data_IF_300492330279
#
_entry.id   IF_300492330279
#
_cell.length_a   1.000
_cell.length_b   1.000
_cell.length_c   1.000
_cell.angle_alpha   90.00
_cell.angle_beta   90.00
_cell.angle_gamma   90.00
#
_symmetry.space_group_name_H-M   'P 1'
#
loop_
_entity.id
_entity.type
_entity.pdbx_description
1 polymer ?
#
# COMPACT_ATOMS: atom_id res chain seq x y z
N UNK A 1 13.36 -63.50 24.25
CA UNK A 1 11.94 -62.20 24.43
C UNK A 1 12.42 -61.05 23.79
N UNK A 2 13.34 -60.64 23.26
CA UNK A 2 13.59 -59.26 21.91
C UNK A 2 12.81 -59.56 20.39
N UNK A 3 12.78 -60.40 19.98
CA UNK A 3 11.95 -60.78 18.59
C UNK A 3 10.76 -61.11 18.98
N UNK A 4 9.98 -61.05 20.02
CA UNK A 4 8.69 -60.89 19.90
C UNK A 4 8.19 -59.43 20.04
N UNK A 5 8.68 -58.33 21.11
CA UNK A 5 8.50 -57.00 21.10
C UNK A 5 9.09 -56.22 19.57
N UNK A 6 9.80 -56.91 19.16
CA UNK A 6 10.43 -56.42 17.66
C UNK A 6 9.22 -56.17 16.57
N UNK A 7 8.70 -57.79 17.11
CA UNK A 7 7.44 -57.87 16.16
C UNK A 7 6.02 -57.20 16.42
N UNK A 8 6.09 -56.69 18.06
CA UNK A 8 4.59 -56.30 18.24
C UNK A 8 5.18 -54.90 17.67
N UNK A 9 6.21 -54.24 17.67
CA UNK A 9 6.42 -52.66 16.76
C UNK A 9 6.69 -52.80 15.72
N UNK A 10 7.02 -53.60 14.98
CA UNK A 10 6.41 -53.60 13.29
C UNK A 10 5.17 -54.09 13.26
N UNK A 11 4.67 -54.60 13.76
CA UNK A 11 3.09 -54.60 13.56
C UNK A 11 2.58 -53.19 13.96
N UNK A 12 2.33 -52.44 14.77
CA UNK A 12 2.14 -51.22 15.10
C UNK A 12 2.76 -50.72 14.50
N UNK A 13 3.42 -49.90 13.88
CA UNK A 13 4.25 -49.04 12.85
C UNK A 13 3.32 -49.49 11.26
N UNK A 14 3.26 -50.80 10.63
CA UNK A 14 2.52 -51.19 9.56
C UNK A 14 0.90 -50.43 9.92
N UNK A 15 0.61 -50.91 11.36
CA UNK A 15 -1.20 -50.42 10.97
C UNK A 15 -1.24 -49.04 11.28
N UNK A 16 -0.26 -48.19 11.78
CA UNK A 16 -0.39 -46.73 11.79
C UNK A 16 -0.23 -46.07 10.30
N UNK A 17 0.85 -46.93 9.42
CA UNK A 17 0.87 -46.75 7.85
C UNK A 17 -0.30 -46.98 7.31
N UNK A 18 -1.25 -47.91 7.38
CA UNK A 18 -2.33 -48.37 6.80
C UNK A 18 -3.38 -47.36 6.69
N UNK A 19 -3.38 -46.44 8.31
CA UNK A 19 -4.54 -45.68 8.78
C UNK A 19 -3.70 -44.28 7.58
N UNK A 20 -2.76 -43.98 7.57
CA UNK A 20 -2.41 -42.76 7.19
C UNK A 20 -2.87 -43.01 5.58
N UNK A 21 -2.33 -44.41 5.07
CA UNK A 21 -2.49 -44.21 3.67
C UNK A 21 -3.70 -44.41 3.10
N UNK A 22 -4.73 -44.89 4.58
CA UNK A 22 -6.40 -44.56 3.88
C UNK A 22 -6.97 -43.47 4.48
N UNK A 23 -6.68 -42.84 5.19
CA UNK A 23 -6.49 -41.43 5.29
C UNK A 23 -6.18 -40.70 3.98
N UNK A 24 -4.82 -40.57 3.51
CA UNK A 24 -4.70 -39.68 2.01
C UNK A 24 -5.56 -40.22 0.85
N UNK A 25 -5.78 -41.37 1.22
CA UNK A 25 -6.82 -42.08 -0.22
C UNK A 25 -7.98 -41.77 -0.30
N UNK A 26 -8.87 -41.12 0.78
CA UNK A 26 -9.85 -40.82 1.09
C UNK A 26 -9.74 -39.08 1.08
N UNK A 27 -8.57 -38.60 1.63
CA UNK A 27 -9.22 -36.89 0.81
C UNK A 27 -8.62 -37.26 -0.31
N UNK A 28 -7.87 -37.56 -1.19
CA UNK A 28 -7.63 -37.69 -2.23
C UNK A 28 -9.11 -37.84 -3.19
N UNK A 29 -9.49 -38.54 -2.83
CA UNK A 29 -10.96 -38.71 -3.39
C UNK A 29 -12.15 -38.02 -3.19
N UNK A 30 -12.04 -37.49 -2.07
CA UNK A 30 -12.74 -35.80 -2.41
C UNK A 30 -12.14 -34.83 -2.75
N UNK A 31 -11.08 -34.64 -2.73
CA UNK A 31 -10.60 -33.61 -3.95
C UNK A 31 -10.98 -34.11 -5.22
N UNK A 32 -11.08 -35.12 -6.19
CA UNK A 32 -11.17 -35.29 -6.93
C UNK A 32 -12.66 -35.50 -7.41
N UNK A 33 -13.55 -35.58 -6.84
CA UNK A 33 -15.03 -35.28 -6.29
C UNK A 33 -15.39 -34.00 -6.76
N UNK A 34 -14.84 -32.95 -6.31
CA UNK A 34 -15.06 -31.39 -6.86
C UNK A 34 -14.98 -31.28 -7.80
N UNK A 35 -13.14 -31.91 -8.32
CA UNK A 35 -12.77 -31.24 -9.94
C UNK A 35 -14.28 -31.95 -10.51
N UNK A 36 -14.55 -32.80 -10.68
CA UNK A 36 -15.34 -33.40 -11.74
C UNK A 36 -16.79 -32.71 -11.99
N UNK A 37 -17.28 -32.12 -10.70
CA UNK A 37 -18.92 -31.29 -10.60
C UNK A 37 -18.49 -29.63 -11.38
N UNK A 38 -17.16 -29.30 -10.84
CA UNK A 38 -16.62 -27.98 -11.56
C UNK A 38 -16.59 -28.26 -12.91
N UNK A 39 -15.87 -29.01 -13.58
CA UNK A 39 -15.82 -29.73 -15.00
C UNK A 39 -17.22 -29.76 -16.20
N UNK A 40 -18.02 -30.25 -14.86
CA UNK A 40 -19.16 -30.51 -15.76
C UNK A 40 -19.96 -29.14 -15.50
N UNK A 41 -20.10 -28.33 -14.79
CA UNK A 41 -20.89 -27.04 -14.53
C UNK A 41 -20.32 -26.19 -15.75
N UNK A 42 -19.37 -26.50 -15.48
CA UNK A 42 -18.33 -25.25 -16.93
C UNK A 42 -18.17 -25.68 -18.48
N UNK A 43 -18.37 -26.58 -18.35
CA UNK A 43 -19.11 -27.72 -19.74
C UNK A 43 -20.29 -27.35 -19.90
N UNK A 44 -21.66 -26.93 -18.90
CA UNK A 44 -22.65 -26.84 -19.20
C UNK A 44 -23.20 -25.25 -19.85
N UNK A 45 -24.34 -25.69 -21.29
CA UNK A 45 -24.77 -24.21 -21.50
C UNK A 45 -26.43 -23.98 -20.83
N UNK A 46 -26.54 -24.17 -19.67
CA UNK A 46 -26.99 -23.75 -18.79
C UNK A 46 -26.14 -22.70 -17.91
N UNK A 47 -26.60 -21.33 -18.55
CA UNK A 47 -26.21 -20.49 -17.62
C UNK A 47 -26.55 -19.76 -16.42
N UNK A 48 -27.96 -20.19 -15.80
CA UNK A 48 -28.49 -20.03 -14.55
C UNK A 48 -27.97 -21.06 -14.06
N UNK A 49 -27.69 -22.16 -14.43
CA UNK A 49 -26.85 -23.13 -13.43
C UNK A 49 -25.31 -23.18 -12.87
N UNK A 50 -24.56 -22.34 -13.67
CA UNK A 50 -23.09 -21.77 -13.69
C UNK A 50 -23.28 -20.43 -12.71
N UNK A 51 -24.48 -19.59 -13.11
CA UNK A 51 -24.40 -18.53 -12.29
C UNK A 51 -24.45 -19.35 -10.77
N UNK A 52 -25.51 -19.64 -10.03
CA UNK A 52 -25.97 -20.40 -9.03
C UNK A 52 -24.36 -21.13 -8.64
N UNK A 53 -24.12 -21.76 -8.81
CA UNK A 53 -22.69 -22.57 -8.76
C UNK A 53 -21.52 -21.97 -8.86
N UNK A 54 -21.48 -20.70 -9.67
CA UNK A 54 -20.63 -19.44 -9.29
C UNK A 54 -20.72 -18.90 -7.67
N UNK A 55 -22.31 -18.37 -7.73
CA UNK A 55 -22.27 -17.77 -6.37
C UNK A 55 -22.25 -18.88 -4.96
N UNK A 56 -21.74 -20.07 -5.07
CA UNK A 56 -21.67 -20.89 -4.42
C UNK A 56 -20.33 -21.78 -4.08
N UNK A 57 -19.74 -20.85 -5.47
CA UNK A 57 -18.17 -21.00 -5.43
C UNK A 57 -17.64 -20.26 -4.46
N UNK A 58 -18.22 -18.53 -5.03
CA UNK A 58 -17.91 -17.62 -3.86
C UNK A 58 -18.20 -18.02 -2.49
N UNK A 59 -19.40 -18.38 -2.26
CA UNK A 59 -19.95 -18.59 -0.65
C UNK A 59 -18.17 -19.39 -0.26
N UNK A 60 -18.16 -20.22 -0.78
CA UNK A 60 -17.56 -21.10 -0.16
C UNK A 60 -16.07 -20.81 -0.29
N UNK A 61 -15.88 -19.49 -0.56
CA UNK A 61 -14.34 -19.51 -0.71
C UNK A 61 -13.22 -19.87 -2.18
N UNK A 62 -14.16 -20.68 -2.56
CA UNK A 62 -13.57 -21.03 -3.89
C UNK A 62 -13.07 -20.05 -5.17
N UNK A 63 -12.56 -18.99 -5.02
CA UNK A 63 -12.67 -17.52 -5.52
C UNK A 63 -12.26 -17.82 -7.17
N UNK A 64 -11.14 -18.42 -7.44
CA UNK A 64 -10.72 -19.55 -8.54
C UNK A 64 -11.63 -19.59 -9.31
N UNK A 65 -12.66 -20.20 -9.07
CA UNK A 65 -13.65 -21.04 -9.91
C UNK A 65 -14.97 -20.38 -9.68
N UNK A 66 -15.65 -19.40 -9.25
CA UNK A 66 -16.37 -18.54 -9.29
C UNK A 66 -15.77 -17.38 -10.50
N UNK A 67 -14.54 -17.19 -10.51
CA UNK A 67 -13.75 -16.13 -11.11
C UNK A 67 -14.18 -16.78 -12.69
N UNK A 68 -13.92 -17.96 -12.95
CA UNK A 68 -13.71 -18.57 -14.46
C UNK A 68 -15.16 -18.95 -14.57
N UNK A 69 -15.99 -19.00 -13.62
CA UNK A 69 -17.74 -18.93 -14.41
C UNK A 69 -17.74 -17.97 -14.90
N UNK A 70 -17.63 -16.92 -13.40
CA UNK A 70 -18.28 -15.29 -14.06
C UNK A 70 -17.76 -14.72 -15.15
N UNK A 71 -16.47 -14.56 -15.70
CA UNK A 71 -15.57 -14.32 -16.37
C UNK A 71 -16.42 -14.59 -17.71
N UNK A 72 -16.84 -15.73 -17.91
CA UNK A 72 -17.86 -16.34 -18.83
C UNK A 72 -19.26 -15.70 -19.09
N UNK A 73 -19.87 -15.58 -17.79
CA UNK A 73 -21.26 -14.82 -17.67
C UNK A 73 -21.29 -13.66 -17.71
N UNK A 74 -20.63 -12.73 -17.52
CA UNK A 74 -20.36 -11.35 -18.21
C UNK A 74 -20.53 -11.01 -19.61
N UNK A 75 -20.21 -11.96 -20.40
CA UNK A 75 -20.30 -11.98 -22.02
C UNK A 75 -21.61 -12.34 -22.08
N UNK A 76 -21.39 -13.20 -21.74
CA UNK A 76 -23.11 -14.07 -22.38
C UNK A 76 -24.59 -13.14 -22.09
N UNK A 77 -24.13 -13.23 -20.69
CA UNK A 77 -25.80 -12.29 -19.89
C UNK A 77 -25.77 -11.22 -20.14
N UNK A 78 -25.08 -10.17 -21.21
CA UNK A 78 -25.47 -8.95 -21.54
C UNK A 78 -26.36 -8.47 -21.63
N UNK A 79 -27.67 -7.94 -20.84
CA UNK A 79 -28.67 -7.04 -20.65
C UNK A 79 -29.45 -7.94 -20.03
N UNK A 80 -29.42 -8.92 -19.51
CA UNK A 80 -29.90 -10.16 -18.21
C UNK A 80 -30.01 -8.97 -17.00
N UNK A 81 -30.80 -9.70 -16.01
CA UNK A 81 -31.19 -8.80 -14.64
C UNK A 81 -29.67 -9.57 -13.73
N UNK A 82 -28.99 -10.43 -14.56
CA UNK A 82 -27.96 -10.89 -13.59
C UNK A 82 -26.56 -10.37 -14.05
N UNK A 83 -26.74 -9.93 -15.06
CA UNK A 83 -25.56 -9.50 -15.49
C UNK A 83 -24.52 -8.62 -14.80
N UNK A 84 -25.10 -7.38 -14.05
CA UNK A 84 -25.05 -6.67 -12.96
C UNK A 84 -24.19 -7.49 -11.99
N UNK A 85 -25.49 -8.24 -11.46
CA UNK A 85 -24.62 -8.81 -9.93
C UNK A 85 -23.48 -9.90 -10.41
N UNK A 86 -23.44 -10.63 -11.41
CA UNK A 86 -22.17 -10.82 -12.37
C UNK A 86 -20.85 -10.06 -11.85
N UNK A 87 -20.85 -9.41 -12.84
CA UNK A 87 -19.58 -8.31 -12.85
C UNK A 87 -19.66 -7.90 -11.62
N UNK A 88 -20.63 -7.46 -10.85
CA UNK A 88 -19.99 -7.00 -9.33
C UNK A 88 -19.50 -7.92 -8.07
N UNK A 89 -19.73 -9.59 -8.97
CA UNK A 89 -19.13 -10.59 -7.82
C UNK A 89 -18.29 -11.07 -8.45
N UNK A 90 -17.68 -10.65 -10.02
CA UNK A 90 -16.87 -10.97 -10.72
C UNK A 90 -15.35 -10.29 -9.30
N UNK A 91 -15.94 -8.55 -9.57
CA UNK A 91 -14.77 -8.26 -9.41
C UNK A 91 -14.63 -8.20 -7.42
N UNK A 92 -15.52 -8.48 -6.99
CA UNK A 92 -15.37 -8.86 -5.50
C UNK A 92 -14.76 -10.07 -5.56
N UNK A 93 -14.83 -11.18 -6.39
CA UNK A 93 -13.83 -12.46 -6.16
C UNK A 93 -12.66 -12.04 -6.65
N UNK A 94 -12.46 -11.52 -7.73
CA UNK A 94 -11.02 -10.84 -7.92
C UNK A 94 -9.96 -10.23 -6.43
N UNK A 95 -11.12 -9.48 -5.73
CA UNK A 95 -10.45 -8.35 -4.62
C UNK A 95 -10.16 -9.68 -3.69
N UNK A 96 -11.03 -10.66 -3.03
CA UNK A 96 -11.17 -11.75 -2.41
C UNK A 96 -9.99 -13.28 -2.89
N UNK A 97 -9.69 -12.99 -3.73
CA UNK A 97 -8.69 -13.45 -4.66
C UNK A 97 -7.41 -13.17 -4.29
N UNK A 98 -7.14 -11.33 -3.84
CA UNK A 98 -6.16 -10.79 -3.73
C UNK A 98 -5.84 -10.32 -5.17
N UNK A 99 -6.25 -10.64 -6.24
CA UNK A 99 -5.66 -9.72 -7.51
C UNK A 99 -6.63 -8.40 -7.65
N UNK A 100 -5.67 -7.60 -6.91
CA UNK A 100 -6.48 -6.35 -6.74
C UNK A 100 -6.50 -5.20 -7.79
N UNK A 101 -5.42 -5.79 -8.85
CA UNK A 101 -4.95 -4.71 -9.51
C UNK A 101 -6.46 -4.93 -10.84
N UNK A 102 -6.95 -6.48 -10.84
CA UNK A 102 -7.77 -7.40 -12.21
C UNK A 102 -9.24 -6.56 -11.27
N UNK A 103 -9.57 -6.67 -9.94
CA UNK A 103 -10.62 -5.75 -8.97
C UNK A 103 -10.77 -4.95 -9.38
N UNK A 104 -9.85 -4.15 -8.98
CA UNK A 104 -9.97 -2.24 -9.56
C UNK A 104 -10.79 -2.30 -11.18
N UNK A 105 -10.35 -3.28 -12.00
CA UNK A 105 -10.72 -2.76 -13.22
C UNK A 105 -11.88 -2.96 -13.62
N UNK A 106 -12.86 -4.45 -12.91
CA UNK A 106 -13.85 -4.73 -12.97
C UNK A 106 -14.81 -4.13 -11.97
N UNK A 107 -14.62 -3.67 -10.91
CA UNK A 107 -15.39 -2.48 -10.64
C UNK A 107 -15.56 -1.06 -11.05
N UNK A 108 -14.07 -0.84 -11.71
CA UNK A 108 -14.53 0.57 -12.94
C UNK A 108 -15.18 0.10 -14.07
N UNK A 109 -15.38 -0.86 -14.44
CA UNK A 109 -16.44 -1.58 -15.19
C UNK A 109 -17.99 -1.59 -14.77
N UNK A 110 -17.75 -2.14 -13.47
CA UNK A 110 -18.73 -1.85 -13.07
C UNK A 110 -19.61 -0.88 -12.99
N UNK A 111 -18.98 0.30 -12.48
CA UNK A 111 -19.09 1.87 -12.33
C UNK A 111 -19.80 2.56 -13.68
N UNK A 112 -19.16 2.07 -14.84
CA UNK A 112 -19.37 2.59 -16.21
C UNK A 112 -20.35 1.67 -16.60
N UNK A 113 -20.17 0.54 -16.66
CA UNK A 113 -22.00 -0.42 -17.44
C UNK A 113 -23.12 -0.03 -16.45
N UNK A 114 -22.79 0.52 -15.63
CA UNK A 114 -23.99 0.43 -14.59
C UNK A 114 -24.45 1.78 -13.41
N UNK A 115 -24.02 2.80 -14.12
CA UNK A 115 -23.99 4.05 -13.26
C UNK A 115 -24.87 4.62 -12.06
N UNK A 116 -26.21 4.24 -12.52
CA UNK A 116 -27.23 3.90 -11.67
C UNK A 116 -27.60 1.91 -10.61
N UNK A 117 -26.60 1.59 -11.50
CA UNK A 117 -26.56 0.00 -10.47
C UNK A 117 -26.58 0.24 -9.12
N UNK A 118 -27.39 -0.80 -7.84
CA UNK A 118 -27.58 -0.92 -6.65
C UNK A 118 -26.37 -1.29 -6.36
N UNK A 119 -25.13 -1.77 -6.56
CA UNK A 119 -23.94 -1.44 -6.43
C UNK A 119 -23.08 -0.41 -6.82
N UNK A 120 -23.49 0.30 -7.33
CA UNK A 120 -22.63 1.60 -7.50
C UNK A 120 -21.74 2.30 -6.19
N UNK A 121 -22.18 2.52 -5.64
CA UNK A 121 -21.34 2.95 -4.41
C UNK A 121 -20.40 1.79 -3.86
N UNK A 122 -21.07 1.29 -3.87
CA UNK A 122 -20.23 -0.13 -3.41
C UNK A 122 -18.18 -0.28 -3.72
N UNK A 123 -19.03 0.05 -5.44
CA UNK A 123 -18.12 -0.49 -6.28
C UNK A 123 -17.20 0.71 -6.89
N UNK A 124 -17.58 1.85 -6.46
CA UNK A 124 -16.62 2.97 -6.51
C UNK A 124 -16.05 2.98 -5.17
N UNK A 125 -16.51 2.51 -4.20
CA UNK A 125 -15.85 2.48 -2.85
C UNK A 125 -14.02 1.31 -3.37
N UNK A 126 -14.72 0.22 -3.61
CA UNK A 126 -13.81 -0.63 -3.74
C UNK A 126 -12.54 -0.34 -5.13
N UNK A 127 -12.66 0.47 -5.98
CA UNK A 127 -11.76 0.60 -6.58
C UNK A 127 -10.89 1.20 -5.86
N UNK A 128 -10.82 2.44 -5.15
CA UNK A 128 -9.95 3.20 -4.23
C UNK A 128 -9.47 2.08 -3.09
N UNK A 129 -10.58 1.25 -2.91
CA UNK A 129 -9.77 0.36 -1.64
C UNK A 129 -8.56 -1.12 -2.32
N UNK A 130 -9.16 -1.35 -3.61
CA UNK A 130 -8.30 -2.46 -4.67
C UNK A 130 -6.93 -1.52 -4.54
N UNK A 131 -6.87 -0.68 -5.10
CA UNK A 131 -6.05 0.44 -6.00
C UNK A 131 -5.24 0.86 -4.23
N UNK A 132 -5.47 0.46 -3.44
CA UNK A 132 -5.04 1.20 -1.85
C UNK A 132 -4.01 -0.47 -1.42
N UNK A 133 -4.77 -1.62 -1.90
CA UNK A 133 -4.41 -2.92 -1.35
C UNK A 133 -3.01 -3.08 -2.65
N UNK A 134 -3.05 -2.54 -3.28
CA UNK A 134 -2.12 -2.71 -4.66
C UNK A 134 -0.89 -1.32 -4.70
N UNK A 135 -1.06 -1.11 -3.38
CA UNK A 135 -0.10 0.10 -3.43
C UNK A 135 1.40 -0.20 -2.78
N UNK A 136 2.68 0.15 -3.15
CA UNK A 136 3.77 -0.20 -3.06
C UNK A 136 4.21 0.35 -1.56
N UNK A 137 5.81 0.06 -0.75
CA UNK A 137 6.18 0.73 -0.07
C UNK A 137 6.61 1.79 -0.27
N UNK A 138 6.58 2.71 -0.05
CA UNK A 138 7.06 4.08 -0.16
C UNK A 138 8.28 4.58 -0.43
N UNK A 139 9.17 4.03 -0.58
CA UNK A 139 10.66 4.09 -1.76
C UNK A 139 10.23 4.22 -2.99
N UNK A 140 9.34 3.01 -3.39
CA UNK A 140 9.40 2.89 -4.51
C UNK A 140 8.38 3.91 -5.63
N UNK A 141 8.21 3.07 -6.76
CA UNK A 141 7.29 3.98 -7.47
C UNK A 141 5.81 4.14 -7.07
N UNK A 142 5.13 5.44 -6.49
CA UNK A 142 3.83 5.90 -6.19
C UNK A 142 2.86 6.47 -7.34
N UNK A 143 2.63 5.69 -8.32
CA UNK A 143 1.84 6.15 -9.40
C UNK A 143 0.27 5.29 -8.94
N UNK A 144 0.78 4.32 -8.33
CA UNK A 144 -1.00 3.43 -7.78
C UNK A 144 -1.38 4.08 -6.79
N UNK A 145 -0.46 4.86 -5.86
CA UNK A 145 -0.52 5.33 -4.45
C UNK A 145 -1.61 6.98 -4.67
N UNK A 146 -1.46 7.44 -5.82
CA UNK A 146 -1.74 8.71 -6.50
C UNK A 146 -3.11 8.26 -7.02
N UNK A 147 -3.20 7.40 -7.85
CA UNK A 147 -4.08 6.70 -8.69
C UNK A 147 -5.42 6.25 -7.20
N UNK A 148 -5.40 5.54 -5.92
CA UNK A 148 -6.36 5.33 -4.85
C UNK A 148 -6.61 6.49 -4.45
N UNK A 149 -5.63 7.83 -4.00
CA UNK A 149 -6.08 8.84 -3.43
C UNK A 149 -7.00 9.30 -4.71
N UNK A 150 -6.71 9.69 -6.01
CA UNK A 150 -7.85 10.71 -7.08
C UNK A 150 -8.98 9.33 -6.69
N UNK A 151 -9.09 8.08 -6.54
CA UNK A 151 -10.45 7.03 -6.59
C UNK A 151 -11.20 7.41 -5.35
N UNK A 152 -10.23 7.46 -4.04
CA UNK A 152 -11.03 7.77 -2.57
C UNK A 152 -11.83 8.97 -2.70
N UNK A 153 -10.89 10.38 -3.32
CA UNK A 153 -11.71 11.45 -3.47
C UNK A 153 -12.44 11.89 -4.57
N UNK A 154 -13.08 11.17 -5.49
CA UNK A 154 -13.82 11.31 -6.78
C UNK A 154 -15.74 10.07 -5.67
N UNK A 155 -14.83 8.71 -4.64
CA UNK A 155 -15.54 8.48 -4.18
C UNK A 155 -16.51 9.27 -3.27
N UNK A 156 -15.60 9.90 -2.38
CA UNK A 156 -16.27 11.19 -1.54
C UNK A 156 -16.84 12.40 -1.89
N UNK A 157 -16.71 12.49 -3.20
CA UNK A 157 -16.92 13.81 -3.73
C UNK A 157 -18.43 13.12 -4.25
N UNK A 158 -18.76 11.82 -4.62
CA UNK A 158 -19.66 11.82 -5.39
C UNK A 158 -21.13 11.06 -4.69
N UNK A 159 -20.33 10.61 -3.12
CA UNK A 159 -21.21 10.05 -2.12
C UNK A 159 -20.86 10.51 -0.77
N UNK A 160 -21.19 12.18 -0.92
CA UNK A 160 -20.63 12.79 0.40
C UNK A 160 -21.48 12.02 1.84
N UNK A 161 -22.61 11.42 1.60
CA UNK A 161 -23.06 10.80 2.74
C UNK A 161 -23.09 9.38 2.81
N UNK A 162 -22.20 8.88 2.45
CA UNK A 162 -22.10 7.32 2.15
C UNK A 162 -21.95 7.05 3.77
N UNK A 163 -21.95 5.49 4.58
CA UNK A 163 -21.51 4.99 5.13
C UNK A 163 -20.22 4.37 5.55
N UNK A 164 -19.19 4.61 4.25
CA UNK A 164 -18.19 4.18 4.32
C UNK A 164 -17.25 5.41 4.20
N UNK A 165 -18.08 6.60 3.76
CA UNK A 165 -17.29 7.66 4.22
C UNK A 165 -15.94 7.93 5.12
N UNK A 166 -15.97 7.52 6.62
CA UNK A 166 -15.06 7.39 7.77
C UNK A 166 -13.44 6.90 7.00
N UNK A 167 -14.09 5.20 6.36
CA UNK A 167 -13.03 4.19 6.41
C UNK A 167 -11.99 4.94 4.42
N UNK A 168 -13.05 5.56 3.44
CA UNK A 168 -12.56 6.36 2.93
C UNK A 168 -11.50 7.39 3.20
N UNK A 169 -12.05 8.41 3.98
CA UNK A 169 -10.94 9.19 4.70
C UNK A 169 -9.96 8.62 5.14
N UNK A 170 -10.11 7.55 6.49
CA UNK A 170 -8.81 7.19 6.61
C UNK A 170 -7.69 6.23 5.79
N UNK A 171 -8.05 5.85 4.49
CA UNK A 171 -7.47 5.43 3.86
C UNK A 171 -6.55 6.22 3.00
N UNK A 172 -7.46 7.74 2.80
CA UNK A 172 -6.66 8.66 2.03
C UNK A 172 -5.44 9.33 2.92
N UNK A 173 -5.40 9.55 4.55
CA UNK A 173 -4.62 10.20 4.82
C UNK A 173 -3.54 8.95 5.14
N UNK A 174 -4.42 7.49 5.14
CA UNK A 174 -2.90 6.68 4.85
C UNK A 174 -2.03 6.45 4.02
N UNK A 175 -2.57 7.10 2.57
CA UNK A 175 -1.99 6.99 1.70
C UNK A 175 -1.07 8.41 1.46
N UNK A 176 -1.70 8.98 2.03
CA UNK A 176 -1.42 11.05 2.14
C UNK A 176 0.11 10.76 2.81
N UNK A 177 -0.04 9.66 3.70
CA UNK A 177 1.28 9.49 4.84
C UNK A 177 2.42 8.75 3.93
N UNK A 178 2.36 7.83 2.84
CA UNK A 178 3.00 6.79 2.31
C UNK A 178 3.27 7.72 1.65
N UNK A 179 3.36 9.18 0.61
CA UNK A 179 3.56 10.07 -0.03
C UNK A 179 4.56 11.08 0.93
N UNK A 180 4.10 11.28 1.76
CA UNK A 180 4.81 12.23 2.79
C UNK A 180 6.18 11.32 3.07
N UNK A 181 6.45 10.46 3.41
CA UNK A 181 7.43 9.37 3.76
C UNK A 181 8.12 9.32 2.58
N UNK A 182 7.69 9.04 1.42
CA UNK A 182 8.54 9.19 0.27
C UNK A 182 9.53 10.01 0.80
N UNK A 183 8.84 11.26 0.31
CA UNK A 183 9.39 12.78 0.59
C UNK A 183 10.55 12.96 1.52
N UNK A 184 10.19 12.51 2.80
CA UNK A 184 11.20 12.05 3.68
C UNK A 184 12.47 11.12 3.53
N UNK A 185 12.44 10.01 2.85
CA UNK A 185 13.03 9.52 2.94
C UNK A 185 14.21 10.23 1.73
N UNK A 186 13.80 11.05 0.32
CA UNK A 186 14.49 11.64 -0.68
C UNK A 186 15.05 12.45 -0.01
N UNK A 187 14.72 13.02 1.35
CA UNK A 187 15.58 14.00 2.09
C UNK A 187 16.37 13.81 2.73
N UNK A 188 16.27 12.79 3.36
CA UNK A 188 17.23 11.86 3.81
C UNK A 188 18.17 11.59 3.23
N UNK A 189 18.14 11.08 2.06
CA UNK A 189 19.09 10.53 1.00
C UNK A 189 19.87 12.07 0.08
N UNK A 190 19.18 12.62 0.34
CA UNK A 190 20.49 14.25 0.19
C UNK A 190 21.19 14.27 1.48
N UNK A 191 20.47 14.46 2.52
CA UNK A 191 21.55 14.64 3.83
C UNK A 191 22.84 13.73 3.38
N UNK A 192 22.70 12.22 3.70
CA UNK A 192 23.20 11.19 3.71
C UNK A 192 24.27 11.12 2.45
N UNK A 193 24.15 11.83 1.77
CA UNK A 193 24.74 12.20 -0.23
C UNK A 193 25.73 13.29 0.36
N UNK A 194 25.43 14.60 1.37
CA UNK A 194 26.10 15.13 1.98
C UNK A 194 26.99 16.19 0.56
N UNK A 195 28.36 16.06 0.84
CA UNK A 195 29.42 16.28 -0.07
C UNK A 195 29.59 15.51 -1.06
N UNK A 196 28.86 14.40 -1.59
CA UNK A 196 29.07 13.55 -2.50
C UNK A 196 29.34 14.14 -3.93
N UNK A 197 30.43 14.14 -4.85
CA UNK A 197 30.89 14.58 -6.06
C UNK A 197 29.15 14.38 -7.05
N UNK A 198 29.72 13.38 -6.98
CA UNK A 198 28.89 12.65 -7.99
C UNK A 198 28.11 12.79 -9.03
N UNK A 199 26.78 13.80 -7.84
CA UNK A 199 25.73 14.87 -8.37
C UNK A 199 25.89 15.80 -8.78
N UNK A 200 26.86 16.78 -8.38
CA UNK A 200 26.94 18.34 -8.40
C UNK A 200 27.72 18.58 -9.81
N UNK A 201 27.37 17.69 -10.86
CA UNK A 201 28.07 18.27 -12.16
C UNK A 201 27.14 19.43 -12.77
N UNK A 202 26.08 20.01 -12.18
CA UNK A 202 25.69 21.15 -12.88
C UNK A 202 25.84 22.33 -11.26
N UNK A 203 26.56 22.15 -10.40
CA UNK A 203 27.31 23.22 -9.68
C UNK A 203 25.67 23.44 -8.48
N UNK A 204 25.35 21.44 -7.94
CA UNK A 204 24.33 21.87 -7.01
C UNK A 204 24.99 21.30 -5.66
N UNK A 205 24.36 21.17 -4.36
CA UNK A 205 24.77 20.79 -3.63
C UNK A 205 23.72 20.05 -2.87
N UNK A 206 24.13 19.24 -2.18
CA UNK A 206 23.15 17.83 -1.72
C UNK A 206 22.24 18.25 -0.45
N UNK A 207 23.11 18.91 0.43
CA UNK A 207 22.07 19.73 1.51
C UNK A 207 21.33 20.60 0.81
N UNK A 208 21.48 21.53 -0.12
CA UNK A 208 20.58 22.61 -0.42
C UNK A 208 19.50 21.43 -1.12
N UNK A 209 20.07 20.63 -2.02
CA UNK A 209 18.67 19.43 -2.04
C UNK A 209 17.30 18.94 -1.24
N UNK A 210 18.16 18.75 -0.08
CA UNK A 210 17.66 18.54 1.21
C UNK A 210 16.78 19.40 2.12
N UNK A 211 17.36 20.90 2.18
CA UNK A 211 16.80 21.73 2.77
C UNK A 211 15.06 21.97 1.61
N UNK A 212 15.27 22.32 0.43
CA UNK A 212 14.32 22.07 -0.66
C UNK A 212 12.91 21.10 -0.62
N UNK A 213 14.08 19.39 -0.78
CA UNK A 213 12.89 18.91 -0.94
C UNK A 213 12.17 18.81 0.49
N UNK A 214 12.93 18.69 1.49
CA UNK A 214 11.94 19.02 2.95
C UNK A 214 10.88 19.93 2.77
N UNK A 215 11.05 21.13 2.73
CA UNK A 215 10.28 22.54 2.32
C UNK A 215 9.34 22.34 1.86
N UNK A 216 9.60 21.95 0.58
CA UNK A 216 8.31 21.56 -0.41
C UNK A 216 7.86 20.47 0.36
N UNK A 217 7.56 19.34 0.41
CA UNK A 217 6.95 18.41 1.77
C UNK A 217 6.09 19.11 2.87
N UNK A 218 6.69 19.77 3.58
CA UNK A 218 6.33 21.09 4.62
C UNK A 218 5.24 21.66 4.11
N UNK A 219 5.13 22.25 3.36
CA UNK A 219 3.98 22.70 2.19
C UNK A 219 3.26 22.19 1.84
N UNK A 220 3.43 21.34 1.02
CA UNK A 220 2.68 20.38 0.39
C UNK A 220 1.82 19.48 1.61
N UNK A 221 2.32 19.13 2.83
CA UNK A 221 1.47 18.44 3.50
C UNK A 221 1.83 18.77 4.80
N UNK A 222 1.27 20.03 4.81
CA UNK A 222 1.11 20.97 6.19
C UNK A 222 0.82 20.39 7.58
N UNK A 223 0.35 19.01 7.30
CA UNK A 223 -0.31 18.49 8.59
C UNK A 223 0.01 16.96 8.89
N UNK A 224 1.54 16.80 8.32
CA UNK A 224 2.32 15.97 8.59
C UNK A 224 2.52 15.47 10.09
N UNK A 225 2.25 14.26 10.46
CA UNK A 225 2.66 14.05 11.79
C UNK A 225 4.74 14.21 11.14
N UNK A 226 5.17 13.68 10.21
CA UNK A 226 6.97 13.95 10.12
C UNK A 226 7.51 14.74 9.54
N UNK A 227 6.53 16.26 10.49
CA UNK A 227 6.77 17.72 10.31
C UNK A 227 8.11 17.71 11.23
N UNK A 228 8.49 17.42 12.47
CA UNK A 228 9.54 17.06 13.32
C UNK A 228 10.81 16.55 12.35
N UNK A 229 10.62 15.64 11.68
CA UNK A 229 11.51 14.86 11.21
C UNK A 229 11.84 15.60 10.15
N UNK A 230 11.53 16.26 9.57
CA UNK A 230 11.86 17.20 8.00
C UNK A 230 12.56 18.76 8.21
N UNK A 231 11.87 19.06 9.73
CA UNK A 231 12.74 20.30 10.06
C UNK A 231 14.26 20.34 10.74
N UNK A 232 14.28 19.04 11.24
CA UNK A 232 15.49 18.69 11.75
C UNK A 232 16.20 18.22 10.90
N UNK A 233 16.08 17.73 9.57
CA UNK A 233 16.86 17.92 8.48
C UNK A 233 17.16 19.41 7.58
N UNK A 234 15.88 19.82 7.65
CA UNK A 234 16.60 21.02 7.04
C UNK A 234 17.29 22.04 7.95
N UNK A 235 17.76 21.96 8.84
CA UNK A 235 17.93 22.48 10.36
C UNK A 235 19.52 21.65 10.37
N UNK A 236 19.67 20.58 10.35
CA UNK A 236 20.91 19.39 9.73
C UNK A 236 21.94 19.79 8.70
N UNK A 237 21.08 20.19 7.81
CA UNK A 237 21.76 20.30 6.16
C UNK A 237 21.38 22.03 6.16
N UNK A 238 21.19 22.99 6.41
CA UNK A 238 21.70 24.23 6.69
C UNK A 238 22.84 24.94 7.65
N UNK A 239 23.03 23.76 8.27
CA UNK A 239 24.31 23.96 9.65
C UNK A 239 26.02 23.30 8.19
N UNK A 240 25.30 21.80 8.09
CA UNK A 240 26.97 21.74 6.94
C UNK A 240 26.79 22.17 5.72
N UNK A 241 25.90 22.72 5.46
CA UNK A 241 25.84 23.62 3.70
C UNK A 241 27.24 25.14 4.43
N UNK A 242 26.70 25.13 5.41
CA UNK A 242 27.46 26.82 6.32
C UNK A 242 29.05 26.49 6.69
N UNK A 243 28.97 25.13 7.23
CA UNK A 243 30.48 24.51 7.41
C UNK A 243 30.95 24.66 6.16
N UNK A 244 30.35 24.14 5.18
CA UNK A 244 31.18 24.18 3.63
C UNK A 244 30.97 25.05 2.83
N UNK A 245 30.60 25.87 3.41
CA UNK A 245 30.70 27.28 2.58
C UNK A 245 32.07 28.11 2.42
N UNK A 246 32.32 28.96 0.75
CA UNK A 246 32.61 29.73 1.02
C UNK A 246 32.64 31.36 1.62
N UNK A 247 33.92 31.61 1.49
CA UNK A 247 34.19 33.00 2.49
C UNK A 247 33.28 33.56 2.28
N UNK A 248 32.54 34.47 1.26
CA UNK A 248 31.45 34.96 1.13
C UNK A 248 30.28 34.68 1.06
N UNK A 249 30.07 33.54 1.67
CA UNK A 249 28.73 33.47 2.05
C UNK A 249 28.70 32.61 3.44
N UNK A 250 29.62 32.11 3.90
CA UNK A 250 29.95 31.70 5.18
C UNK A 250 29.30 32.12 6.29
N UNK A 251 29.34 33.66 6.44
CA UNK A 251 28.46 34.50 7.52
C UNK A 251 27.22 34.24 7.57
N UNK A 252 26.82 34.83 6.62
CA UNK A 252 25.14 34.75 6.02
C UNK A 252 24.48 33.28 6.04
N UNK A 253 25.25 32.60 5.82
CA UNK A 253 24.64 30.96 5.75
C UNK A 253 24.72 30.14 7.39
N UNK A 254 25.73 30.67 8.22
CA UNK A 254 25.52 30.42 9.23
C UNK A 254 24.89 31.39 10.62
N UNK A 255 24.34 32.35 10.22
CA UNK A 255 23.16 33.13 10.51
C UNK A 255 22.17 32.19 10.82
N UNK A 256 21.60 32.08 9.02
CA UNK A 256 20.37 31.16 9.14
C UNK A 256 20.63 29.93 9.19
N UNK A 257 21.61 29.24 9.67
CA UNK A 257 21.59 27.75 10.46
C UNK A 257 21.38 27.98 12.13
N UNK A 258 21.49 29.40 12.22
CA UNK A 258 21.43 29.77 13.85
C UNK A 258 20.19 30.25 13.72
N UNK A 259 19.49 30.62 12.94
CA UNK A 259 17.82 31.51 13.30
C UNK A 259 17.32 29.77 12.66
N UNK A 260 17.61 28.97 12.08
CA UNK A 260 16.76 27.44 11.69
C UNK A 260 16.89 26.89 12.97
N UNK A 261 18.17 27.08 13.67
CA UNK A 261 17.93 26.20 15.36
C UNK A 261 17.27 26.69 16.62
N UNK A 262 17.10 28.02 16.37
CA UNK A 262 16.00 28.16 17.56
C UNK A 262 14.82 28.18 16.96
N UNK A 263 14.32 28.02 16.08
CA UNK A 263 13.01 27.84 15.15
C UNK A 263 12.81 26.59 15.58
N UNK A 264 13.69 25.53 15.19
CA UNK A 264 13.14 24.27 15.54
C UNK A 264 13.46 23.95 17.25
N UNK A 265 14.08 25.00 18.07
CA UNK A 265 14.25 24.60 19.69
C UNK A 265 12.44 24.77 20.17
N UNK A 266 11.91 26.34 19.22
CA UNK A 266 11.28 26.71 19.69
C UNK A 266 9.60 25.97 19.34
N UNK A 267 9.86 25.43 18.38
CA UNK A 267 9.00 24.41 17.66
C UNK A 267 8.12 23.08 18.21
N UNK A 268 10.04 22.87 18.39
CA UNK A 268 10.60 21.14 19.15
C UNK A 268 10.72 21.07 20.44
N UNK A 269 10.41 22.15 21.43
CA UNK A 269 10.93 21.74 22.91
C UNK A 269 11.30 20.60 23.43
N UNK A 270 10.86 19.79 23.58
CA UNK A 270 10.51 18.50 23.99
C UNK A 270 11.82 17.28 22.96
N UNK A 271 12.04 18.00 21.82
CA UNK A 271 12.91 17.04 20.96
C UNK A 271 14.40 16.40 22.01
N UNK A 272 14.16 15.13 21.12
CA UNK A 272 15.59 14.20 21.39
C UNK A 272 16.76 14.74 20.70
N UNK A 273 16.64 15.76 19.79
CA UNK A 273 17.38 16.06 18.86
C UNK A 273 18.04 17.39 19.78
N UNK A 274 17.23 18.58 20.43
CA UNK A 274 17.30 19.57 20.93
C UNK A 274 18.98 20.16 21.81
N UNK A 275 19.09 18.95 21.93
CA UNK A 275 20.84 18.99 22.65
C UNK A 275 21.84 19.05 21.30
N UNK A 276 21.14 18.68 19.85
CA UNK A 276 21.97 18.68 18.72
C UNK A 276 21.74 20.33 18.48
N UNK A 277 20.56 20.45 18.18
CA UNK A 277 20.61 22.05 17.72
C UNK A 277 21.71 23.12 18.66
N UNK A 278 20.94 23.63 20.37
CA UNK A 278 22.14 23.69 20.99
C UNK A 278 23.58 24.03 21.17
N UNK A 279 24.15 22.47 20.55
CA UNK A 279 25.21 22.61 19.93
C UNK A 279 26.11 23.35 18.50
N UNK A 280 24.98 23.29 17.76
CA UNK A 280 24.98 23.72 16.61
C UNK A 280 25.00 25.61 17.13
N UNK A 281 24.10 25.98 17.40
CA UNK A 281 24.11 27.44 17.96
C UNK A 281 25.41 27.96 18.39
N UNK A 282 25.74 27.27 19.50
CA UNK A 282 27.09 27.27 20.20
C UNK A 282 27.89 27.97 19.00
N UNK A 283 28.40 26.60 17.83
CA UNK A 283 29.40 27.00 16.93
C UNK A 283 28.90 28.08 15.90
N UNK A 284 27.64 28.13 16.01
CA UNK A 284 27.19 28.94 14.64
C UNK A 284 27.53 30.82 15.33
N UNK A 285 27.39 31.05 16.76
CA UNK A 285 27.61 31.90 17.32
C UNK A 285 29.69 32.27 17.18
N UNK A 286 30.28 30.78 17.38
CA UNK A 286 31.86 31.47 16.91
C UNK A 286 32.56 31.44 16.30
N UNK A 287 31.36 31.57 14.54
CA UNK A 287 32.12 32.39 13.44
C UNK A 287 31.08 33.72 13.38
N UNK A 288 29.91 33.98 14.06
CA UNK A 288 28.97 34.96 13.66
C UNK A 288 29.43 36.70 14.55
N UNK A 289 30.52 35.88 15.48
CA UNK A 289 31.10 36.96 16.54
C UNK A 289 31.85 37.77 16.11
N UNK A 290 32.75 37.01 15.15
CA UNK A 290 33.72 37.67 14.68
C UNK A 290 33.51 38.60 13.61
#
# INVERSE_FOLDING_TARGET
MIIKELCVILQFKTQNMKKRILYALSSLLLLSSCAHEFNRVYKADNFHYKYEYAKECYAKGQYTRAITLLQELITLEKGTENAQESLYMLAMAEYSNKDYETAAEYFKKYCSSYPRGIYVERAKYYVGQSLFESTPEPRLDQSMTVQAITSFQEFLDIFPDSKMKPQAQKRLFELQDKLVTKELYSAQLYYDLGSYFGNCTSGGNNYEACIITAQNALKDYPYTSLREEFSLLIMKSKYELAQQSVEEKKLERFQDAEDECYGFINEYPDSKDRATAEKYIKKCKEVTKD
#
